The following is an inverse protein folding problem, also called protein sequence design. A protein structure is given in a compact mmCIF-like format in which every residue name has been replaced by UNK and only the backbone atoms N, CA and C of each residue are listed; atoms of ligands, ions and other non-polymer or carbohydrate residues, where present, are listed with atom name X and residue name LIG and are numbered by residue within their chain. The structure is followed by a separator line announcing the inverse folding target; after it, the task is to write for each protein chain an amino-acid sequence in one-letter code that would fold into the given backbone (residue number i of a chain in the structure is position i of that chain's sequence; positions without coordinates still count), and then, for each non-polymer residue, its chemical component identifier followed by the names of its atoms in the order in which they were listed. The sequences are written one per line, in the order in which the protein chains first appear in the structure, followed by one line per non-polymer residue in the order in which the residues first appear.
data_IF_791809256178
#
_entry.id   IF_791809256178
#
_cell.length_a   1.000
_cell.length_b   1.000
_cell.length_c   1.000
_cell.angle_alpha   90.00
_cell.angle_beta   90.00
_cell.angle_gamma   90.00
#
_symmetry.space_group_name_H-M   'P 1'
#
loop_
_entity.id
_entity.type
_entity.pdbx_description
1 polymer ?
#
# COMPACT_ATOMS: atom_id res chain seq x y z
N UNK A 1 -7.07 -9.68 3.34
CA UNK A 1 -7.17 -10.23 2.06
C UNK A 1 -8.04 -12.17 2.32
N UNK A 2 -7.49 -12.75 3.13
CA UNK A 2 -7.78 -14.14 3.28
C UNK A 2 -8.90 -14.27 4.03
N UNK A 3 -8.95 -13.24 4.85
CA UNK A 3 -10.11 -13.46 5.95
C UNK A 3 -11.57 -12.92 5.18
N UNK A 4 -11.48 -11.74 4.48
CA UNK A 4 -12.65 -10.91 3.64
C UNK A 4 -13.14 -12.50 2.43
N UNK A 5 -12.15 -13.42 1.53
CA UNK A 5 -12.49 -14.56 0.96
C UNK A 5 -13.16 -15.70 1.95
N UNK A 6 -12.46 -16.09 2.88
CA UNK A 6 -13.37 -16.82 4.23
C UNK A 6 -14.55 -16.15 4.75
N UNK A 7 -15.00 -15.13 5.14
CA UNK A 7 -16.64 -14.72 5.22
C UNK A 7 -17.46 -14.21 3.93
N UNK A 8 -16.86 -14.10 3.08
CA UNK A 8 -17.42 -13.36 1.95
C UNK A 8 -17.25 -13.92 0.43
N UNK A 9 -16.20 -14.80 0.35
CA UNK A 9 -16.26 -15.47 -0.52
C UNK A 9 -15.44 -14.50 -1.77
N UNK A 10 -16.17 -14.99 -3.11
CA UNK A 10 -15.17 -14.01 -4.11
C UNK A 10 -15.82 -12.68 -3.94
N UNK A 11 -16.93 -12.35 -3.91
CA UNK A 11 -17.56 -11.05 -4.28
C UNK A 11 -18.19 -10.87 -2.83
N UNK A 12 -17.74 -9.05 -2.52
CA UNK A 12 -18.22 -8.64 -1.76
C UNK A 12 -19.87 -8.22 -1.62
N UNK A 13 -20.15 -8.21 -0.28
CA UNK A 13 -21.30 -8.08 0.20
C UNK A 13 -21.63 -6.47 -0.60
N UNK A 14 -22.70 -6.15 -0.86
CA UNK A 14 -23.56 -4.79 -1.90
C UNK A 14 -24.24 -4.15 -0.85
N UNK A 15 -24.87 -4.60 0.03
CA UNK A 15 -25.56 -4.22 1.27
C UNK A 15 -24.93 -3.40 2.32
N UNK A 16 -23.75 -2.97 2.16
CA UNK A 16 -23.16 -2.59 3.01
C UNK A 16 -22.23 -1.36 2.63
N UNK A 17 -22.19 -0.10 3.01
CA UNK A 17 -21.28 0.68 2.61
C UNK A 17 -19.48 -0.03 2.24
N UNK A 18 -18.70 0.84 1.86
CA UNK A 18 -17.36 0.29 1.35
C UNK A 18 -16.46 0.55 3.07
N UNK A 19 -16.93 1.64 3.71
CA UNK A 19 -16.60 1.95 4.88
C UNK A 19 -17.05 0.74 5.86
N UNK A 20 -18.26 0.91 6.08
CA UNK A 20 -18.98 -0.27 7.16
C UNK A 20 -18.37 -1.85 6.72
N UNK A 21 -18.02 -2.11 5.68
CA UNK A 21 -17.55 -3.69 5.47
C UNK A 21 -16.01 -3.64 5.81
N UNK A 22 -15.07 -2.45 5.36
CA UNK A 22 -13.51 -2.36 5.77
C UNK A 22 -13.30 -2.45 7.32
N UNK A 23 -14.31 -2.00 7.98
CA UNK A 23 -14.93 -2.03 10.03
C UNK A 23 -15.32 -3.28 10.43
N UNK A 24 -15.77 -3.98 9.37
CA UNK A 24 -16.48 -6.12 9.48
C UNK A 24 -14.96 -6.38 9.19
N UNK A 25 -14.24 -6.49 8.18
CA UNK A 25 -13.15 -7.23 7.46
C UNK A 25 -11.97 -6.86 9.27
N UNK A 26 -11.42 -5.67 9.12
CA UNK A 26 -10.90 -5.30 10.32
C UNK A 26 -11.02 -5.96 11.50
N UNK A 27 -12.46 -6.11 12.31
CA UNK A 27 -12.80 -6.82 13.28
C UNK A 27 -12.80 -8.37 13.01
N UNK A 28 -12.94 -8.66 11.90
CA UNK A 28 -12.78 -10.24 11.85
C UNK A 28 -11.69 -10.65 11.56
N UNK A 29 -10.25 -9.75 10.95
CA UNK A 29 -8.70 -10.09 11.10
C UNK A 29 -8.46 -9.52 12.43
N UNK A 30 -9.07 -8.90 13.53
CA UNK A 30 -8.56 -8.39 14.85
C UNK A 30 -9.73 -8.93 15.94
N UNK A 31 -10.11 -10.63 16.04
CA UNK A 31 -10.51 -10.82 16.86
C UNK A 31 -10.21 -10.76 18.60
N UNK A 32 -10.90 -10.52 19.52
CA UNK A 32 -10.71 -10.26 20.69
C UNK A 32 -9.55 -11.54 21.71
N UNK A 33 -9.80 -12.51 21.09
CA UNK A 33 -8.62 -13.58 21.83
C UNK A 33 -7.26 -13.48 20.84
N UNK A 34 -6.99 -12.49 19.72
CA UNK A 34 -5.91 -12.39 19.29
C UNK A 34 -5.17 -11.09 20.12
N UNK A 35 -3.97 -11.70 20.76
CA UNK A 35 -3.14 -11.08 21.60
C UNK A 35 -1.69 -10.74 21.37
N UNK A 36 -1.35 -11.34 20.31
CA UNK A 36 0.25 -11.31 20.05
C UNK A 36 0.32 -10.26 18.66
N UNK A 37 -0.83 -9.65 17.73
CA UNK A 37 -0.42 -8.83 16.67
C UNK A 37 -1.88 -8.47 16.87
N UNK A 38 -1.60 -7.17 16.12
CA UNK A 38 -2.97 -6.46 16.06
C UNK A 38 -2.73 -5.66 14.12
N UNK A 39 -3.69 -6.31 13.20
CA UNK A 39 -3.37 -5.84 11.32
C UNK A 39 -4.08 -4.36 11.93
N UNK A 40 -3.04 -3.54 10.63
CA UNK A 40 -3.89 -2.47 9.95
C UNK A 40 -5.42 -2.03 9.76
N UNK A 41 -5.77 -1.00 9.55
CA UNK A 41 -7.27 -1.08 8.30
C UNK A 41 -6.83 -0.86 7.05
N UNK A 42 -5.53 -0.76 6.55
CA UNK A 42 -5.15 -0.17 4.91
C UNK A 42 -5.45 -1.33 3.96
N UNK A 43 -5.51 -2.58 4.16
CA UNK A 43 -5.63 -3.55 3.37
C UNK A 43 -7.44 -3.89 3.30
N UNK A 44 -7.96 -3.53 4.72
CA UNK A 44 -9.34 -3.69 4.73
C UNK A 44 -10.22 -2.52 3.61
N UNK A 45 -9.92 -1.07 3.81
CA UNK A 45 -9.92 -0.11 2.98
C UNK A 45 -10.03 0.09 1.89
N UNK A 46 -8.99 -0.64 1.22
CA UNK A 46 -8.05 -0.81 0.35
C UNK A 46 -9.40 -2.17 -1.22
N UNK A 47 -9.62 -3.30 -0.13
CA UNK A 47 -10.24 -4.29 0.14
C UNK A 47 -11.64 -3.66 -1.03
N UNK A 48 -12.20 -2.36 -0.03
CA UNK A 48 -13.99 -2.42 -0.24
C UNK A 48 -13.96 -0.74 -0.54
N UNK A 49 -12.88 0.10 -1.12
CA UNK A 49 -12.73 0.98 -1.26
C UNK A 49 -12.68 1.13 -2.94
N UNK A 50 -12.87 2.28 -3.36
CA UNK A 50 -12.80 2.87 -4.85
C UNK A 50 -12.02 3.66 -5.34
N UNK A 51 -11.36 3.85 -6.43
CA UNK A 51 -10.13 4.92 -7.18
C UNK A 51 -8.88 5.08 -6.17
N UNK A 52 -8.35 6.17 -6.28
CA UNK A 52 -7.07 6.27 -5.21
C UNK A 52 -7.54 7.07 -4.10
N UNK A 53 -7.15 6.57 -3.17
CA UNK A 53 -7.57 7.48 -1.53
C UNK A 53 -6.31 7.91 -0.95
N UNK A 54 -6.35 8.81 -0.06
CA UNK A 54 -5.43 9.01 1.04
C UNK A 54 -6.18 9.03 2.10
N UNK A 55 -5.78 8.70 2.84
CA UNK A 55 -6.52 8.16 4.53
C UNK A 55 -5.27 9.26 5.32
N UNK A 56 -6.33 9.86 6.49
CA UNK A 56 -5.49 10.43 7.46
C UNK A 56 -6.33 9.66 8.67
N UNK A 57 -5.34 9.62 9.48
CA UNK A 57 -5.29 8.69 10.76
C UNK A 57 -5.15 9.58 11.76
N UNK A 58 -6.01 9.87 13.15
CA UNK A 58 -6.07 10.25 14.56
C UNK A 58 -5.06 9.39 15.26
N UNK A 59 -4.10 9.95 16.20
CA UNK A 59 -3.58 9.82 16.93
C UNK A 59 -4.04 8.16 17.71
N UNK A 60 -3.93 7.15 17.35
CA UNK A 60 -4.29 5.90 18.42
C UNK A 60 -5.45 5.36 17.83
N UNK A 61 -6.34 5.65 16.49
CA UNK A 61 -7.14 5.57 16.25
C UNK A 61 -7.33 4.40 14.71
N UNK A 62 -7.72 3.28 14.83
CA UNK A 62 -7.52 2.54 14.09
C UNK A 62 -8.11 2.50 12.58
N UNK A 63 -9.75 3.75 12.28
CA UNK A 63 -9.83 4.32 11.90
C UNK A 63 -9.44 5.89 11.00
N UNK A 64 -9.58 6.03 9.99
CA UNK A 64 -9.28 7.52 9.69
C UNK A 64 -10.19 8.16 9.83
N UNK A 65 -10.35 9.29 9.62
CA UNK A 65 -11.01 10.35 10.43
C UNK A 65 -11.12 11.28 9.12
N UNK A 66 -10.66 11.29 8.06
CA UNK A 66 -10.49 11.62 6.89
C UNK A 66 -10.12 10.93 5.61
N UNK A 67 -11.00 10.83 4.83
CA UNK A 67 -10.86 9.83 3.10
C UNK A 67 -10.88 10.92 1.84
N UNK A 68 -9.72 11.31 1.30
CA UNK A 68 -9.55 11.94 -0.02
C UNK A 68 -9.41 11.37 -1.07
N UNK A 69 -10.88 10.87 -2.08
CA UNK A 69 -10.62 10.11 -2.99
C UNK A 69 -10.29 11.08 -4.22
N UNK A 70 -10.11 9.94 -5.27
CA UNK A 70 -10.21 10.30 -6.69
C UNK A 70 -10.52 9.39 -7.81
N UNK A 71 -11.57 9.22 -8.12
CA UNK A 71 -12.12 8.61 -9.19
C UNK A 71 -12.88 9.33 -10.38
N UNK A 72 -11.54 10.17 -11.06
CA UNK A 72 -12.07 10.86 -12.26
C UNK A 72 -11.29 9.75 -13.45
N UNK A 73 -11.33 9.42 -14.50
CA UNK A 73 -11.12 8.08 -15.48
C UNK A 73 -9.82 8.67 -15.66
N UNK A 74 -9.68 10.15 -16.02
CA UNK A 74 -8.04 11.19 -16.35
C UNK A 74 -7.35 10.20 -15.30
N UNK A 75 -7.39 10.91 -14.02
CA UNK A 75 -6.40 10.48 -12.78
C UNK A 75 -6.17 9.09 -13.60
N UNK A 76 -7.32 8.04 -13.08
CA UNK A 76 -7.05 6.52 -12.69
C UNK A 76 -6.37 6.25 -14.02
N UNK A 77 -6.70 6.30 -15.18
CA UNK A 77 -6.19 5.66 -16.68
C UNK A 77 -4.83 6.23 -16.55
N UNK A 78 -4.45 7.35 -15.83
CA UNK A 78 -2.89 7.69 -15.89
C UNK A 78 -2.22 7.10 -14.98
N UNK A 79 -2.58 6.74 -13.62
CA UNK A 79 -2.31 6.09 -12.63
C UNK A 79 -1.49 4.20 -13.32
N UNK A 80 -2.99 3.90 -13.55
CA UNK A 80 -2.78 2.47 -14.70
C UNK A 80 -1.67 2.45 -15.76
N UNK A 81 -1.62 3.53 -16.30
CA UNK A 81 -0.74 3.50 -17.42
C UNK A 81 1.07 3.56 -16.85
N UNK A 82 1.52 3.97 -15.65
CA UNK A 82 2.43 4.01 -15.07
C UNK A 82 2.76 3.05 -14.30
N UNK A 83 1.92 2.67 -13.65
CA UNK A 83 2.15 1.49 -12.34
C UNK A 83 1.87 0.38 -12.64
N UNK A 84 2.75 -0.88 -12.34
CA UNK A 84 2.90 -1.93 -12.45
C UNK A 84 3.32 -2.85 -11.53
N UNK A 85 2.84 -4.18 -10.73
CA UNK A 85 3.65 -5.20 -10.11
C UNK A 85 4.66 -6.02 -10.93
N UNK A 86 5.28 -6.52 -9.91
CA UNK A 86 6.37 -7.37 -9.88
C UNK A 86 6.00 -8.56 -8.96
N UNK A 87 6.25 -9.92 -9.03
CA UNK A 87 6.18 -10.95 -8.12
C UNK A 87 7.64 -11.14 -7.36
N UNK A 88 7.86 -10.97 -6.49
CA UNK A 88 9.69 -11.50 -6.01
C UNK A 88 9.32 -13.05 -5.95
N UNK A 89 9.62 -13.44 -4.64
CA UNK A 89 8.69 -14.37 -4.10
C UNK A 89 7.97 -14.38 -2.66
N UNK A 90 7.96 -15.36 -2.39
CA UNK A 90 7.12 -14.89 -0.91
C UNK A 90 7.73 -15.13 0.37
N UNK A 91 7.51 -14.28 1.28
CA UNK A 91 8.60 -13.89 2.12
C UNK A 91 8.50 -15.31 3.21
N UNK A 92 9.72 -15.61 3.39
CA UNK A 92 9.94 -17.14 4.17
C UNK A 92 9.21 -17.24 5.55
N UNK A 93 8.67 -17.80 6.09
CA UNK A 93 7.64 -17.67 7.13
C UNK A 93 8.34 -17.34 8.38
N UNK A 94 9.73 -17.62 8.48
CA UNK A 94 10.55 -17.18 9.31
C UNK A 94 10.85 -16.02 9.56
N UNK A 95 11.19 -15.12 8.84
CA UNK A 95 11.24 -13.66 8.65
C UNK A 95 10.11 -13.09 9.14
N UNK A 96 10.61 -12.07 10.85
CA UNK A 96 9.90 -11.35 11.27
C UNK A 96 10.03 -10.10 10.62
N UNK A 97 8.87 -8.97 10.17
CA UNK A 97 8.89 -7.76 9.73
C UNK A 97 8.86 -7.33 11.35
N UNK A 98 9.59 -6.41 11.51
CA UNK A 98 9.06 -6.21 12.78
C UNK A 98 9.80 -4.12 12.45
N UNK A 99 8.94 -2.91 12.78
CA UNK A 99 9.51 -1.95 13.41
C UNK A 99 10.72 -1.38 14.31
N UNK A 100 11.31 -0.87 14.07
CA UNK A 100 12.59 -0.51 14.92
C UNK A 100 12.01 0.67 15.26
N UNK A 101 10.87 0.46 16.92
CA UNK A 101 10.05 1.03 17.54
C UNK A 101 11.66 1.92 18.62
N UNK A 102 10.88 2.99 18.87
CA UNK A 102 11.52 3.90 20.40
C UNK A 102 13.35 4.37 20.03
N UNK A 103 13.38 4.28 18.50
CA UNK A 103 14.38 5.16 18.05
C UNK A 103 13.74 7.00 17.13
N UNK A 104 15.42 7.81 17.62
CA UNK A 104 14.76 8.91 16.82
C UNK A 104 14.95 8.86 15.32
N UNK A 105 15.36 7.54 15.28
CA UNK A 105 15.38 6.92 13.34
C UNK A 105 13.78 6.65 13.03
N UNK A 106 13.44 6.28 14.06
CA UNK A 106 11.95 5.63 13.32
C UNK A 106 10.38 6.71 13.35
N UNK A 107 11.00 7.68 14.86
CA UNK A 107 9.88 8.99 14.22
C UNK A 107 10.37 9.84 13.06
N UNK A 108 11.40 10.10 12.52
CA UNK A 108 12.28 10.67 11.43
C UNK A 108 11.48 10.13 10.07
N UNK A 109 11.97 8.91 10.39
CA UNK A 109 11.21 7.80 8.95
C UNK A 109 9.89 8.15 9.15
N UNK A 110 9.00 8.10 10.17
CA UNK A 110 7.19 8.17 9.76
C UNK A 110 6.66 9.14 9.75
N UNK A 111 7.69 10.85 9.99
CA UNK A 111 7.73 11.76 9.35
C UNK A 111 7.70 11.68 7.82
N UNK A 112 9.05 11.67 7.45
CA UNK A 112 9.20 11.27 6.15
C UNK A 112 7.92 10.64 4.98
N UNK A 113 7.47 9.19 6.03
CA UNK A 113 6.40 9.06 4.91
C UNK A 113 5.19 9.55 4.90
N UNK A 114 5.19 10.49 6.06
CA UNK A 114 4.08 10.98 6.36
C UNK A 114 4.12 12.53 4.84
N UNK A 115 4.89 12.73 4.90
CA UNK A 115 5.45 13.89 4.52
C UNK A 115 5.31 13.24 2.18
N UNK A 116 6.15 12.27 2.36
CA UNK A 116 5.77 11.51 1.55
C UNK A 116 4.56 10.71 0.78
N UNK A 117 3.83 10.46 1.31
CA UNK A 117 2.37 10.47 1.35
C UNK A 117 1.73 11.38 0.22
N UNK A 118 1.95 12.98 1.55
CA UNK A 118 1.05 13.92 1.05
C UNK A 118 1.82 14.43 -0.50
N UNK A 119 2.81 14.55 -0.89
CA UNK A 119 3.47 14.55 -1.98
C UNK A 119 3.37 13.48 -3.07
N UNK A 120 2.85 12.32 -2.79
CA UNK A 120 2.37 11.24 -3.70
C UNK A 120 0.89 11.71 -3.72
N UNK A 121 0.60 12.20 -3.19
CA UNK A 121 -1.10 12.54 -3.38
C UNK A 121 -1.24 13.87 -3.96
N UNK A 122 -0.20 14.50 -4.04
CA UNK A 122 -0.57 15.95 -4.95
C UNK A 122 0.29 15.89 -6.02
N UNK A 123 0.92 14.60 -6.44
CA UNK A 123 1.58 14.59 -7.57
C UNK A 123 0.98 13.74 -8.83
N UNK A 124 -0.24 12.80 -8.24
CA UNK A 124 -1.63 12.01 -8.33
C UNK A 124 -1.94 13.51 -9.39
N UNK A 125 -2.34 14.64 -8.15
CA UNK A 125 -3.39 15.50 -8.73
C UNK A 125 -2.74 16.37 -10.02
N UNK A 126 -1.50 16.46 -9.86
CA UNK A 126 -1.11 16.64 -10.98
C UNK A 126 -0.45 16.08 -12.27
N UNK A 127 -0.80 14.73 -12.02
CA UNK A 127 -0.25 13.86 -13.38
C UNK A 127 1.25 13.54 -13.03
N UNK A 128 2.41 14.51 -12.70
CA UNK A 128 3.51 14.50 -12.80
C UNK A 128 4.62 13.23 -11.97
N UNK A 129 4.87 12.88 -13.08
CA UNK A 129 5.76 10.89 -13.15
C UNK A 129 7.10 10.85 -12.27
N UNK A 130 7.39 12.42 -12.44
CA UNK A 130 8.90 12.58 -11.81
C UNK A 130 8.28 12.68 -9.93
N UNK A 131 7.63 13.42 -9.59
CA UNK A 131 7.41 14.05 -8.32
C UNK A 131 6.47 12.74 -8.12
N UNK A 132 5.47 12.20 -8.69
CA UNK A 132 5.29 10.52 -8.42
C UNK A 132 6.43 9.13 -7.85
N UNK A 133 7.41 9.31 -8.54
CA UNK A 133 8.54 8.71 -8.40
C UNK A 133 9.47 8.80 -7.24
N UNK A 134 9.78 10.35 -7.15
CA UNK A 134 10.34 10.85 -5.90
C UNK A 134 9.59 10.26 -4.79
N UNK A 135 8.31 11.03 -4.58
CA UNK A 135 7.33 10.33 -3.37
C UNK A 135 7.59 8.98 -3.03
N UNK A 136 7.31 7.93 -3.58
CA UNK A 136 7.20 6.24 -4.20
C UNK A 136 8.48 6.32 -3.11
N UNK A 137 9.76 6.81 -3.74
CA UNK A 137 11.19 6.27 -3.55
C UNK A 137 11.71 6.37 -1.78
N UNK A 138 11.18 8.11 -1.81
CA UNK A 138 11.36 8.40 -0.32
C UNK A 138 10.06 7.69 0.75
N UNK A 139 9.35 7.22 0.35
CA UNK A 139 8.24 6.62 1.23
C UNK A 139 9.03 5.21 1.52
N UNK A 140 9.48 4.65 0.35
CA UNK A 140 10.17 3.08 0.41
C UNK A 140 11.29 2.88 1.26
N UNK A 141 12.23 4.46 1.18
CA UNK A 141 13.39 4.19 1.57
C UNK A 141 13.31 4.47 3.22
N UNK A 142 12.49 5.14 3.91
CA UNK A 142 11.59 5.55 5.13
C UNK A 142 10.99 4.19 5.50
N UNK A 143 10.03 3.74 4.98
CA UNK A 143 9.86 2.17 5.26
C UNK A 143 11.35 1.40 5.72
N UNK A 144 11.84 1.18 4.75
CA UNK A 144 13.49 0.27 4.87
C UNK A 144 13.95 0.40 6.13
N UNK A 145 14.40 2.03 6.29
CA UNK A 145 14.89 2.65 7.64
C UNK A 145 14.66 1.65 9.02
N UNK A 146 12.68 2.51 9.19
CA UNK A 146 12.38 2.30 9.82
C UNK A 146 11.71 0.64 10.22
N UNK A 147 11.40 -0.02 9.43
CA UNK A 147 11.00 -1.39 9.59
C UNK A 147 12.36 -2.75 8.96
N UNK A 148 12.58 -3.62 10.52
CA UNK A 148 13.16 -4.34 10.04
C UNK A 148 12.72 -5.66 8.79
N UNK A 149 13.90 -6.34 8.30
CA UNK A 149 13.61 -7.41 6.84
C UNK A 149 12.81 -6.50 6.05
N UNK A 150 12.24 -5.53 5.99
CA UNK A 150 10.91 -4.94 4.80
C UNK A 150 11.74 -5.02 3.73
N UNK A 151 13.15 -4.38 3.25
CA UNK A 151 13.50 -4.69 2.16
C UNK A 151 14.99 -5.81 2.10
N UNK A 152 15.11 -6.80 1.96
CA UNK A 152 16.20 -7.73 2.28
C UNK A 152 16.84 -7.47 0.97
N UNK A 153 18.70 -7.71 1.03
CA UNK A 153 19.82 -7.33 -0.07
C UNK A 153 18.89 -7.85 -1.34
N UNK A 154 18.82 -9.60 -1.33
CA UNK A 154 17.62 -9.75 -2.33
C UNK A 154 17.02 -9.19 -3.27
N UNK A 155 16.01 -8.24 -2.11
CA UNK A 155 14.89 -7.87 -3.17
C UNK A 155 15.59 -6.37 -3.09
N UNK A 156 16.52 -5.89 -3.02
CA UNK A 156 16.73 -4.55 -3.19
C UNK A 156 17.27 -4.99 -4.92
N UNK A 157 18.20 -5.79 -4.79
CA UNK A 157 19.01 -6.71 -6.08
C UNK A 157 17.83 -6.46 -7.22
N UNK A 158 16.65 -7.20 -6.92
CA UNK A 158 15.55 -7.42 -7.66
C UNK A 158 15.08 -6.35 -8.20
N UNK A 159 14.29 -5.17 -7.53
CA UNK A 159 14.12 -4.15 -7.24
C UNK A 159 14.83 -3.07 -8.36
N UNK A 160 16.39 -3.63 -8.54
CA UNK A 160 17.44 -3.01 -8.92
C UNK A 160 17.37 -3.13 -10.79
N UNK A 161 17.22 -4.29 -10.82
CA UNK A 161 17.39 -4.93 -12.04
C UNK A 161 16.13 -4.08 -12.75
N UNK A 162 15.06 -4.27 -12.26
CA UNK A 162 13.74 -3.77 -12.99
C UNK A 162 13.96 -2.41 -13.57
N UNK A 163 14.62 -1.91 -13.38
CA UNK A 163 15.45 -0.54 -13.76
C UNK A 163 14.22 0.64 -14.17
N UNK A 164 13.15 0.63 -13.56
CA UNK A 164 11.99 1.68 -12.95
C UNK A 164 12.07 3.00 -12.28
N UNK A 165 11.45 3.82 -12.59
CA UNK A 165 11.50 5.34 -11.59
C UNK A 165 11.55 5.12 -10.58
N UNK A 166 10.60 4.25 -9.88
CA UNK A 166 10.83 3.79 -8.58
C UNK A 166 10.42 2.39 -8.03
N UNK A 167 10.29 2.12 -6.76
CA UNK A 167 9.82 1.02 -6.45
C UNK A 167 9.72 1.29 -4.81
N UNK A 168 8.40 0.16 -4.60
CA UNK A 168 7.85 -0.07 -3.34
C UNK A 168 7.62 -1.05 -3.14
N UNK A 169 8.50 -1.93 -2.09
CA UNK A 169 8.18 -3.33 -1.52
C UNK A 169 5.95 -3.21 -1.04
N UNK A 170 5.27 -4.24 -1.29
CA UNK A 170 3.94 -3.53 -0.28
C UNK A 170 3.85 -4.83 0.30
N UNK A 171 3.11 -3.96 1.67
CA UNK A 171 2.33 -4.72 2.20
C UNK A 171 3.40 -4.75 3.49
N UNK A 172 3.57 -5.95 4.64
CA UNK A 172 4.40 -5.95 5.80
C UNK A 172 6.15 -5.25 4.82
N UNK A 173 6.51 -6.10 3.75
CA UNK A 173 7.29 -5.81 3.11
C UNK A 173 8.84 -8.03 3.64
N UNK A 174 9.53 -7.80 3.47
CA UNK A 174 10.46 -9.19 3.02
C UNK A 174 10.32 -10.27 1.77
N UNK A 175 9.58 -9.79 0.29
CA UNK A 175 9.09 -10.53 -0.35
C UNK A 175 8.05 -9.75 -1.05
N UNK A 176 7.13 -10.65 -1.76
CA UNK A 176 5.94 -10.71 -2.69
C UNK A 176 5.80 -9.89 -3.46
N UNK A 177 5.06 -9.47 -3.84
CA UNK A 177 4.66 -8.00 -4.91
C UNK A 177 5.14 -6.38 -4.70
N UNK A 178 5.75 -6.24 -5.58
CA UNK A 178 6.77 -4.73 -5.59
C UNK A 178 5.80 -4.14 -6.63
N UNK A 179 5.28 -2.80 -6.57
CA UNK A 179 4.74 -1.90 -7.54
C UNK A 179 5.86 -0.69 -7.91
N UNK A 180 6.05 -0.95 -8.81
CA UNK A 180 7.11 -0.06 -9.96
C UNK A 180 6.90 1.33 -10.83
N UNK A 181 7.22 2.54 -10.54
CA UNK A 181 7.13 3.77 -11.21
C UNK A 181 7.26 3.31 -12.89
N UNK A 182 6.96 3.73 -13.68
CA UNK A 182 7.68 3.58 -14.96
C UNK A 182 7.16 4.17 -15.98
N UNK A 183 7.73 5.09 -17.13
CA UNK A 183 7.13 5.69 -17.87
C UNK A 183 6.60 4.92 -19.00
N UNK A 184 7.27 3.55 -18.98
CA UNK A 184 6.28 2.37 -19.87
C UNK A 184 6.45 1.45 -19.38
N UNK A 185 5.24 1.32 -19.19
CA UNK A 185 5.40 -0.30 -18.47
C UNK A 185 6.13 -1.89 -19.20
N UNK A 186 6.22 -3.08 -18.85
CA UNK A 186 7.07 -3.46 -19.78
C UNK A 186 6.08 -4.38 -19.63
N UNK A 187 5.96 -4.85 -21.37
CA UNK A 187 5.20 -6.07 -21.49
C UNK A 187 4.61 -7.37 -20.91
N UNK A 188 5.68 -7.69 -20.29
CA UNK A 188 5.64 -8.83 -18.96
C UNK A 188 5.54 -8.50 -17.82
N UNK A 189 5.47 -7.41 -17.65
CA UNK A 189 4.59 -6.78 -16.28
C UNK A 189 3.18 -7.28 -15.55
N UNK A 190 2.89 -7.02 -14.44
CA UNK A 190 1.20 -7.43 -14.12
C UNK A 190 0.66 -6.07 -13.94
N UNK A 191 -0.17 -5.93 -14.66
CA UNK A 191 -0.63 -4.21 -15.07
C UNK A 191 -1.28 -4.08 -13.68
N UNK A 192 -1.09 -2.56 -12.94
CA UNK A 192 -2.44 -2.11 -11.75
C UNK A 192 -3.93 -2.00 -12.43
N UNK A 193 -4.55 -2.35 -12.10
CA UNK A 193 -5.78 -2.13 -12.52
C UNK A 193 -6.82 -1.45 -11.12
N UNK A 194 -7.34 -0.47 -11.09
CA UNK A 194 -8.09 -0.20 -9.83
C UNK A 194 -9.24 0.04 -10.41
N UNK A 195 -10.16 0.03 -9.30
CA UNK A 195 -11.69 -0.15 -9.03
C UNK A 195 -12.55 1.09 -9.44
N UNK A 196 -12.77 1.27 -9.94
CA UNK A 196 -13.81 2.40 -10.42
C UNK A 196 -15.70 1.95 -9.05
N UNK A 197 -15.80 3.30 -8.85
CA UNK A 197 -17.00 2.52 -7.84
C UNK A 197 -18.36 2.53 -8.95
N UNK A 198 -18.30 2.93 -10.36
CA UNK A 198 -19.74 2.74 -11.01
C UNK A 198 -19.52 1.32 -12.21
N UNK A 199 -20.61 0.62 -12.76
CA UNK A 199 -20.43 -0.66 -13.18
C UNK A 199 -19.78 -0.55 -14.60
#
# INVERSE_FOLDING_TARGET
RETARKYFGCQLPTSYSPDTLAEMIFCLENPPHRRDYLSGSLDARGITGYGASLFTYPAGGFFPNTINQRQDEATLAWLEAHLYLRHSWNRPPDVQIQPRLETDSFTAAIDSMQAASLDCWAAIDRQDLAALADAVDRSHRAQTAAIENHCPVELRDFIANEQAAAAMVMGAGGGGYVAFVAETIPADAIPIHIRRSDP
#
